data_IF_267939484123
#
_entry.id   IF_267939484123
#
_cell.length_a   1.000
_cell.length_b   1.000
_cell.length_c   1.000
_cell.angle_alpha   90.00
_cell.angle_beta   90.00
_cell.angle_gamma   90.00
#
_symmetry.space_group_name_H-M   'P 1'
#
loop_
_entity.id
_entity.type
_entity.pdbx_description
1 polymer ?
#
# COMPACT_ATOMS: atom_id res chain seq x y z
N UNK A 1 -32.22 13.32 31.76
CA UNK A 1 -32.22 12.97 30.75
C UNK A 1 -33.01 11.62 31.13
N UNK A 2 -33.73 11.32 30.17
CA UNK A 2 -34.51 9.69 30.35
C UNK A 2 -33.41 8.74 29.79
N UNK A 3 -33.00 7.15 30.50
CA UNK A 3 -32.11 6.37 29.89
C UNK A 3 -31.86 6.12 28.50
N UNK A 4 -31.06 6.96 28.22
CA UNK A 4 -30.89 6.72 26.65
C UNK A 4 -29.85 5.55 26.75
N UNK A 5 -30.40 4.39 26.43
CA UNK A 5 -29.67 2.58 25.97
C UNK A 5 -28.38 3.15 25.85
N UNK A 6 -27.22 2.78 26.47
CA UNK A 6 -26.23 3.03 25.83
C UNK A 6 -25.83 2.21 24.43
N UNK A 7 -25.61 2.82 23.22
CA UNK A 7 -25.62 1.87 22.26
C UNK A 7 -24.75 0.88 22.65
N UNK A 8 -24.97 -0.33 22.12
CA UNK A 8 -23.67 -1.40 21.98
C UNK A 8 -22.99 -1.52 20.53
N UNK A 9 -21.86 -1.50 20.80
CA UNK A 9 -20.90 -1.09 19.62
C UNK A 9 -19.65 -2.27 19.54
N UNK A 10 -20.25 -3.21 18.15
CA UNK A 10 -18.96 -4.22 18.54
C UNK A 10 -17.73 -3.61 17.48
N UNK A 11 -16.69 -4.07 17.77
CA UNK A 11 -15.37 -3.86 17.12
C UNK A 11 -14.30 -4.85 17.20
N UNK A 12 -14.00 -5.33 15.50
CA UNK A 12 -13.40 -5.97 15.10
C UNK A 12 -12.28 -6.01 14.55
N UNK A 13 -11.02 -6.22 14.88
CA UNK A 13 -9.84 -6.04 14.61
C UNK A 13 -9.30 -4.90 15.29
N UNK A 14 -7.94 -5.01 16.61
CA UNK A 14 -7.55 -4.30 17.26
C UNK A 14 -6.38 -4.05 16.91
N UNK A 15 -5.87 -3.66 15.66
CA UNK A 15 -4.71 -3.10 15.12
C UNK A 15 -4.60 -1.70 15.56
N UNK A 16 -3.80 -1.05 14.67
CA UNK A 16 -2.71 0.14 14.71
C UNK A 16 -4.17 0.93 14.97
N UNK A 17 -4.97 0.40 14.23
CA UNK A 17 -6.25 2.28 14.58
C UNK A 17 -7.48 1.35 14.88
N UNK A 18 -8.07 0.21 15.08
CA UNK A 18 -9.14 -0.05 15.50
C UNK A 18 -8.79 -0.16 17.21
N UNK A 19 -7.74 -0.19 17.74
CA UNK A 19 -7.61 0.28 19.45
C UNK A 19 -7.92 1.81 19.71
N UNK A 20 -7.79 2.69 18.49
CA UNK A 20 -7.85 4.32 18.77
C UNK A 20 -8.82 4.57 18.76
N UNK A 21 -10.23 3.95 17.86
CA UNK A 21 -11.65 4.16 17.60
C UNK A 21 -11.98 3.20 18.52
N UNK A 22 -11.85 1.87 18.84
CA UNK A 22 -11.89 1.19 20.32
C UNK A 22 -11.98 2.54 21.83
N UNK A 23 -10.95 3.04 21.82
CA UNK A 23 -10.82 3.72 22.89
C UNK A 23 -11.71 5.26 22.72
N UNK A 24 -11.57 5.50 21.55
CA UNK A 24 -12.62 6.96 21.14
C UNK A 24 -14.05 6.63 21.56
N UNK A 25 -14.86 5.59 21.26
CA UNK A 25 -16.09 5.33 21.00
C UNK A 25 -16.47 4.72 22.89
N UNK A 26 -15.14 4.36 23.59
CA UNK A 26 -15.67 4.29 25.29
C UNK A 26 -15.77 5.47 25.78
N UNK A 27 -15.04 6.74 25.42
CA UNK A 27 -14.83 7.80 25.81
C UNK A 27 -16.15 8.62 25.79
N UNK A 28 -16.44 8.35 24.61
CA UNK A 28 -17.82 9.09 24.08
C UNK A 28 -18.83 8.35 24.51
N UNK A 29 -18.77 7.26 25.70
CA UNK A 29 -19.89 6.50 26.67
C UNK A 29 -20.88 5.65 25.85
N UNK A 30 -19.85 4.94 24.71
CA UNK A 30 -20.85 3.66 24.11
C UNK A 30 -20.20 2.34 24.39
N UNK A 31 -21.12 1.38 24.74
CA UNK A 31 -20.72 0.09 25.13
C UNK A 31 -20.39 -0.89 24.62
N UNK A 32 -18.69 -0.77 24.53
CA UNK A 32 -18.17 -1.59 23.54
C UNK A 32 -17.73 -3.12 23.66
N UNK A 33 -17.72 -3.51 22.67
CA UNK A 33 -17.61 -5.25 22.56
C UNK A 33 -16.27 -5.23 21.41
N UNK A 34 -15.59 -5.82 21.77
CA UNK A 34 -14.21 -6.61 21.11
C UNK A 34 -13.71 -7.69 21.04
N UNK A 35 -13.27 -7.70 19.53
CA UNK A 35 -12.93 -9.56 18.99
C UNK A 35 -12.05 -8.97 18.42
N UNK A 36 -10.72 -9.89 18.12
CA UNK A 36 -9.34 -9.75 16.81
C UNK A 36 -8.56 -11.32 17.13
N UNK A 37 -8.61 -11.91 16.09
CA UNK A 37 -7.98 -13.05 15.81
C UNK A 37 -7.10 -13.75 16.80
N UNK A 38 -5.74 -12.64 16.92
CA UNK A 38 -5.38 -13.39 18.00
C UNK A 38 -5.60 -12.06 18.99
N UNK A 39 -5.71 -13.05 20.59
CA UNK A 39 -6.86 -12.73 21.91
C UNK A 39 -5.96 -11.00 22.20
N UNK A 40 -6.92 -10.32 22.82
CA UNK A 40 -6.15 -9.40 23.19
C UNK A 40 -6.46 -9.00 24.34
N UNK A 41 -5.82 -8.26 25.86
CA UNK A 41 -5.98 -8.49 27.02
C UNK A 41 -6.57 -7.33 27.35
N UNK A 42 -7.71 -6.84 26.40
CA UNK A 42 -8.92 -5.27 27.10
C UNK A 42 -10.28 -6.07 27.29
N UNK A 43 -11.20 -5.45 28.07
CA UNK A 43 -12.32 -5.03 28.80
C UNK A 43 -13.33 -5.91 27.63
N UNK A 44 -14.17 -6.38 27.58
CA UNK A 44 -15.31 -6.84 26.73
C UNK A 44 -14.94 -7.53 25.64
N UNK A 45 -13.52 -8.04 25.69
CA UNK A 45 -13.48 -9.50 24.82
C UNK A 45 -14.62 -10.27 24.32
N UNK A 46 -15.02 -10.81 23.06
CA UNK A 46 -15.77 -11.84 23.17
C UNK A 46 -14.79 -12.95 22.54
N UNK A 47 -15.32 -14.08 22.25
CA UNK A 47 -14.88 -15.10 21.87
C UNK A 47 -14.93 -15.24 20.01
N UNK A 48 -16.11 -14.76 19.55
CA UNK A 48 -16.48 -14.22 18.08
C UNK A 48 -17.19 -13.55 17.44
N UNK A 49 -16.72 -13.15 16.09
CA UNK A 49 -17.68 -12.42 15.51
C UNK A 49 -18.86 -12.56 15.54
N UNK A 50 -19.47 -13.69 15.16
CA UNK A 50 -20.72 -14.44 15.76
C UNK A 50 -21.26 -13.52 17.15
N UNK A 51 -20.65 -13.73 18.71
CA UNK A 51 -21.01 -13.37 19.27
C UNK A 51 -21.11 -11.49 19.37
N UNK A 52 -20.43 -11.29 18.28
CA UNK A 52 -20.61 -9.21 18.14
C UNK A 52 -21.69 -9.29 17.90
N UNK A 53 -22.56 -9.86 17.03
CA UNK A 53 -23.88 -9.64 15.90
C UNK A 53 -24.93 -10.46 17.25
N UNK A 54 -24.77 -11.32 18.25
CA UNK A 54 -25.82 -11.44 19.41
C UNK A 54 -25.79 -10.54 19.97
N UNK A 55 -24.97 -9.47 20.44
CA UNK A 55 -25.07 -8.66 21.59
C UNK A 55 -24.77 -6.62 21.27
N UNK A 56 -24.18 -6.73 19.93
CA UNK A 56 -24.39 -5.24 19.44
C UNK A 56 -25.36 -5.12 17.91
N UNK A 57 -25.66 -4.19 18.16
CA UNK A 57 -26.64 -3.55 16.85
C UNK A 57 -25.45 -2.55 15.58
N UNK A 58 -24.28 -2.18 16.16
CA UNK A 58 -23.29 -1.79 15.06
C UNK A 58 -21.78 -2.39 15.22
N UNK A 59 -21.77 -2.67 14.36
CA UNK A 59 -20.43 -3.69 14.10
C UNK A 59 -19.19 -3.18 13.14
N UNK A 60 -18.20 -2.56 14.01
CA UNK A 60 -17.15 -1.71 12.74
C UNK A 60 -15.76 -2.96 12.69
N UNK A 61 -15.61 -3.33 11.36
CA UNK A 61 -14.58 -4.13 10.65
C UNK A 61 -13.38 -3.02 10.71
N UNK A 62 -12.15 -3.91 11.24
CA UNK A 62 -10.84 -2.79 10.85
C UNK A 62 -9.89 -4.12 10.42
N UNK A 63 -10.00 -4.61 9.29
CA UNK A 63 -9.49 -6.31 8.84
C UNK A 63 -7.90 -5.74 8.05
N UNK A 64 -7.30 -6.42 7.60
CA UNK A 64 -6.07 -6.36 6.60
C UNK A 64 -5.94 -5.96 5.35
N UNK A 65 -6.87 -7.16 5.01
CA UNK A 65 -7.15 -7.28 3.18
C UNK A 65 -8.43 -7.70 2.90
N UNK A 66 -8.60 -8.35 1.91
CA UNK A 66 -9.87 -8.63 1.31
C UNK A 66 -10.24 -9.89 2.11
N UNK A 67 -9.07 -10.62 1.57
CA UNK A 67 -9.96 -12.50 2.54
C UNK A 67 -10.28 -12.38 4.09
N UNK A 68 -10.05 -11.18 4.82
CA UNK A 68 -9.87 -11.46 6.63
C UNK A 68 -11.16 -10.44 6.24
N UNK A 69 -11.72 -9.64 5.25
CA UNK A 69 -12.67 -9.15 5.33
C UNK A 69 -13.99 -10.25 5.33
N UNK A 70 -13.99 -10.86 4.11
CA UNK A 70 -14.57 -12.05 3.49
C UNK A 70 -14.95 -12.69 4.74
N UNK A 71 -13.89 -13.41 5.32
CA UNK A 71 -14.51 -14.31 6.41
C UNK A 71 -15.11 -13.34 7.47
N UNK A 72 -14.63 -12.49 7.78
CA UNK A 72 -15.51 -11.88 8.83
C UNK A 72 -16.88 -11.52 8.29
N UNK A 73 -17.07 -11.12 7.39
CA UNK A 73 -18.83 -11.02 7.24
C UNK A 73 -19.50 -12.41 7.17
N UNK A 74 -18.68 -13.65 6.60
CA UNK A 74 -19.05 -14.63 6.53
C UNK A 74 -19.77 -15.60 8.44
N UNK A 75 -18.29 -15.12 9.19
CA UNK A 75 -19.06 -15.27 10.78
C UNK A 75 -19.53 -14.62 11.21
N UNK A 76 -19.84 -13.35 10.87
CA UNK A 76 -20.70 -12.11 11.59
C UNK A 76 -22.53 -12.90 10.85
N UNK A 77 -22.48 -13.32 9.59
CA UNK A 77 -23.70 -13.54 9.10
C UNK A 77 -24.47 -15.02 9.49
N UNK A 78 -23.98 -15.67 10.80
CA UNK A 78 -24.54 -16.44 11.13
C UNK A 78 -25.24 -16.21 12.50
N UNK A 79 -24.98 -14.43 12.78
CA UNK A 79 -26.07 -13.94 13.81
C UNK A 79 -26.87 -12.66 13.55
N UNK A 80 -26.06 -12.28 12.11
CA UNK A 80 -27.04 -11.36 11.86
C UNK A 80 -28.10 -11.71 11.66
N UNK A 81 -29.27 -9.86 11.45
CA UNK A 81 -30.66 -9.49 11.40
C UNK A 81 -31.08 -8.51 11.42
N UNK A 82 -31.91 -7.79 10.62
CA UNK A 82 -32.69 -6.61 9.91
C UNK A 82 -32.58 -5.61 11.33
N UNK A 83 -31.91 -5.71 12.32
CA UNK A 83 -31.66 -4.52 13.36
C UNK A 83 -30.05 -3.79 13.14
N UNK A 84 -29.22 -4.61 12.31
CA UNK A 84 -27.53 -4.54 12.49
C UNK A 84 -27.51 -3.42 11.40
N UNK A 85 -26.28 -2.53 11.64
CA UNK A 85 -25.47 -2.14 10.35
C UNK A 85 -24.14 -2.56 10.86
N UNK A 86 -23.83 -2.81 9.71
CA UNK A 86 -22.05 -3.42 9.76
C UNK A 86 -21.37 -2.32 8.89
N UNK A 87 -20.51 -1.70 9.79
CA UNK A 87 -19.39 -1.07 8.86
C UNK A 87 -17.96 -1.31 8.82
N UNK A 88 -17.44 -1.04 7.27
CA UNK A 88 -15.86 -1.68 6.82
C UNK A 88 -15.08 -1.18 6.96
N UNK A 89 -14.40 -0.65 7.22
CA UNK A 89 -12.97 0.53 7.57
C UNK A 89 -12.07 0.09 6.72
N UNK A 90 -11.74 -1.37 6.10
CA UNK A 90 -10.77 -2.04 5.71
C UNK A 90 -10.63 -1.29 4.26
N UNK A 91 -9.10 -1.27 3.89
CA UNK A 91 -8.84 -0.82 2.42
C UNK A 91 -8.95 -2.23 1.28
N UNK A 92 -9.96 -2.19 1.07
CA UNK A 92 -10.06 -3.73 0.07
C UNK A 92 -9.91 -3.27 -1.10
N UNK A 93 -10.42 -4.34 -1.99
CA UNK A 93 -11.03 -3.94 -3.35
C UNK A 93 -12.42 -3.67 -3.63
N UNK A 94 -12.56 -2.99 -4.49
CA UNK A 94 -14.24 -2.51 -4.79
C UNK A 94 -15.32 -3.76 -4.91
N UNK A 95 -14.66 -4.96 -5.32
CA UNK A 95 -15.14 -5.88 -5.58
C UNK A 95 -15.36 -6.98 -4.05
N UNK A 96 -14.39 -6.90 -3.34
CA UNK A 96 -14.56 -7.73 -2.13
C UNK A 96 -15.67 -6.62 -1.31
N UNK A 97 -15.30 -5.28 -1.44
CA UNK A 97 -16.42 -4.49 -0.72
C UNK A 97 -17.93 -4.77 -0.67
N UNK A 98 -18.37 -5.19 -1.59
CA UNK A 98 -19.50 -5.58 -2.66
C UNK A 98 -20.15 -6.66 -2.37
N UNK A 99 -19.30 -8.03 -2.56
CA UNK A 99 -19.40 -8.94 -1.66
C UNK A 99 -19.60 -9.17 0.03
N UNK A 100 -18.67 -8.38 0.07
CA UNK A 100 -18.65 -8.19 2.09
C UNK A 100 -20.74 -7.70 2.50
N UNK A 101 -21.00 -6.90 1.66
CA UNK A 101 -22.02 -6.24 1.71
C UNK A 101 -23.32 -7.29 1.03
N UNK A 102 -22.70 -7.95 0.35
CA UNK A 102 -24.24 -8.81 0.06
C UNK A 102 -24.08 -9.97 0.94
N UNK A 103 -23.25 -10.58 1.48
CA UNK A 103 -23.17 -11.61 2.66
C UNK A 103 -23.77 -10.41 3.91
N UNK A 104 -23.23 -9.64 4.01
CA UNK A 104 -24.36 -8.72 5.00
C UNK A 104 -25.77 -8.92 5.17
N UNK A 105 -26.10 -7.94 3.82
CA UNK A 105 -27.33 -7.54 3.12
C UNK A 105 -28.08 -9.08 2.90
N UNK A 106 -27.88 -10.32 2.84
CA UNK A 106 -28.65 -11.72 2.42
C UNK A 106 -29.30 -11.71 3.81
N UNK A 107 -28.70 -11.55 5.49
CA UNK A 107 -29.04 -11.54 6.41
C UNK A 107 -30.42 -10.02 6.49
N UNK A 108 -30.64 -9.64 6.05
CA UNK A 108 -31.37 -7.98 6.03
C UNK A 108 -30.93 -7.16 6.83
N UNK A 109 -29.42 -7.27 6.94
CA UNK A 109 -28.79 -6.42 7.69
C UNK A 109 -28.64 -5.16 7.31
N UNK A 110 -27.67 -4.15 7.48
CA UNK A 110 -27.54 -3.29 6.69
C UNK A 110 -25.97 -2.77 6.42
N UNK A 111 -25.39 -2.18 5.42
CA UNK A 111 -23.87 -2.16 4.95
C UNK A 111 -22.95 -1.08 4.80
N UNK A 112 -22.28 -0.34 5.31
CA UNK A 112 -21.83 0.99 4.87
C UNK A 112 -20.36 0.67 4.55
N UNK A 113 -20.01 0.91 3.75
CA UNK A 113 -18.31 1.00 3.27
C UNK A 113 -17.65 2.43 4.38
N UNK A 114 -16.86 2.76 4.86
CA UNK A 114 -16.07 3.53 5.91
C UNK A 114 -14.88 3.52 5.80
N UNK A 115 -13.54 3.30 4.48
CA UNK A 115 -12.27 3.61 4.68
C UNK A 115 -12.04 4.86 5.20
N UNK A 116 -10.93 5.60 5.67
CA UNK A 116 -10.64 6.20 6.26
C UNK A 116 -9.16 7.29 6.09
N UNK A 117 -8.82 8.12 6.00
CA UNK A 117 -7.43 8.72 6.12
C UNK A 117 -7.24 9.24 7.59
N UNK A 118 -5.83 9.12 7.60
CA UNK A 118 -5.23 9.37 9.44
C UNK A 118 -4.58 8.18 9.62
N UNK A 119 -3.34 8.43 10.43
CA UNK A 119 -2.76 7.58 10.84
C UNK A 119 -2.60 7.35 12.62
N UNK A 120 -2.08 6.31 13.24
CA UNK A 120 -1.71 6.19 14.39
C UNK A 120 -2.77 6.82 15.43
N UNK A 121 -1.89 8.33 14.88
CA UNK A 121 -2.04 9.75 15.93
C UNK A 121 -3.57 10.37 15.47
N UNK A 122 -3.78 10.15 14.76
CA UNK A 122 -5.05 10.49 13.83
C UNK A 122 -6.37 9.65 14.53
N UNK A 123 -5.97 8.31 15.07
CA UNK A 123 -7.30 7.44 15.18
C UNK A 123 -7.05 7.24 16.84
N UNK A 124 -6.29 8.14 17.37
CA UNK A 124 -6.11 7.93 18.84
C UNK A 124 -6.53 9.07 19.26
N UNK A 125 -6.64 10.42 18.39
CA UNK A 125 -7.21 11.61 18.99
C UNK A 125 -8.85 11.62 18.52
N UNK A 126 -9.11 11.00 17.87
CA UNK A 126 -10.78 10.73 17.23
C UNK A 126 -10.71 11.73 16.16
N UNK A 127 -9.78 12.08 14.97
CA UNK A 127 -9.17 13.11 14.15
C UNK A 127 -8.95 12.25 12.61
N UNK A 128 -9.57 11.16 12.66
CA UNK A 128 -9.77 10.37 11.48
C UNK A 128 -10.83 11.07 10.14
N UNK A 129 -10.47 11.07 9.29
CA UNK A 129 -11.17 11.39 7.88
C UNK A 129 -11.83 10.48 7.33
N UNK A 130 -13.63 10.04 7.70
CA UNK A 130 -13.98 8.80 7.11
C UNK A 130 -14.80 9.00 5.54
N UNK A 131 -14.24 8.61 4.67
CA UNK A 131 -15.24 8.24 3.26
C UNK A 131 -16.24 7.04 3.42
N UNK A 132 -17.22 7.71 3.18
CA UNK A 132 -18.36 6.28 3.28
C UNK A 132 -19.28 6.70 1.93
N UNK A 133 -19.98 5.33 1.70
CA UNK A 133 -20.76 4.72 0.81
C UNK A 133 -21.56 4.20 1.50
N UNK A 134 -22.84 4.15 1.51
CA UNK A 134 -23.92 3.27 1.84
C UNK A 134 -25.34 4.10 1.63
N UNK A 135 -26.50 3.64 2.07
CA UNK A 135 -28.22 4.49 1.85
C UNK A 135 -27.81 5.48 3.00
N UNK A 136 -28.29 6.38 2.39
CA UNK A 136 -28.72 7.38 3.60
C UNK A 136 -28.84 7.59 4.84
N UNK A 137 -30.19 7.18 4.90
CA UNK A 137 -31.15 6.60 5.91
C UNK A 137 -29.86 5.54 7.00
N UNK A 138 -29.00 5.02 6.31
CA UNK A 138 -28.35 3.88 7.47
C UNK A 138 -27.42 4.79 7.58
N UNK A 139 -26.73 5.75 6.94
CA UNK A 139 -25.54 7.08 7.02
C UNK A 139 -26.10 7.66 8.47
N UNK A 140 -26.78 8.03 8.18
CA UNK A 140 -27.57 9.51 9.32
C UNK A 140 -27.58 8.17 10.55
N UNK A 141 -27.92 7.08 10.61
CA UNK A 141 -28.30 5.98 11.90
C UNK A 141 -26.41 5.91 12.31
N UNK A 142 -25.71 5.46 11.56
CA UNK A 142 -24.32 5.37 11.57
C UNK A 142 -23.83 6.69 12.40
N UNK A 143 -24.06 7.93 12.20
CA UNK A 143 -23.44 8.75 12.13
C UNK A 143 -22.46 8.87 13.49
N UNK A 144 -23.31 9.20 14.49
CA UNK A 144 -22.48 8.89 15.49
C UNK A 144 -21.71 8.62 16.12
N UNK A 145 -21.47 6.87 15.65
CA UNK A 145 -20.43 6.20 15.77
C UNK A 145 -19.15 6.58 15.34
N UNK A 146 -19.50 7.02 14.04
CA UNK A 146 -18.35 7.26 12.80
C UNK A 146 -17.89 8.56 13.81
N UNK A 147 -18.64 9.91 14.39
CA UNK A 147 -18.29 11.35 14.37
C UNK A 147 -17.52 10.90 15.87
N UNK A 148 -17.86 9.59 16.91
CA UNK A 148 -17.10 9.44 18.02
C UNK A 148 -15.06 9.44 17.82
N UNK A 149 -15.07 8.68 16.52
CA UNK A 149 -13.67 8.78 16.16
C UNK A 149 -12.85 9.39 15.20
N UNK A 150 -13.95 10.68 14.24
CA UNK A 150 -13.51 11.20 13.14
C UNK A 150 -13.79 12.84 13.67
N UNK A 151 -13.18 13.64 12.67
CA UNK A 151 -13.19 15.29 12.64
C UNK A 151 -14.23 15.57 11.09
N UNK A 152 -14.35 14.26 10.38
CA UNK A 152 -14.87 15.02 8.83
C UNK A 152 -15.40 13.26 8.52
N UNK A 153 -16.09 13.26 8.17
CA UNK A 153 -17.10 12.06 7.28
C UNK A 153 -17.32 12.90 5.99
N UNK A 154 -16.89 12.41 4.75
CA UNK A 154 -17.31 12.92 3.40
C UNK A 154 -18.28 11.82 2.55
N UNK A 155 -18.98 11.85 2.31
CA UNK A 155 -20.13 11.08 1.58
C UNK A 155 -19.30 10.72 -0.03
N UNK A 156 -19.07 9.87 -0.36
CA UNK A 156 -18.40 9.05 -1.59
C UNK A 156 -19.84 8.93 -2.55
N UNK A 157 -20.46 8.11 -2.47
CA UNK A 157 -21.46 7.56 -3.56
C UNK A 157 -21.88 6.12 -2.86
N UNK A 158 -21.63 5.02 -4.00
CA UNK A 158 -21.73 3.64 -3.75
C UNK A 158 -20.93 2.97 -3.57
N UNK A 159 -21.00 1.35 -3.07
CA UNK A 159 -20.13 0.65 -2.55
C UNK A 159 -18.87 0.56 -3.42
N UNK A 160 -17.87 0.41 -3.16
CA UNK A 160 -17.19 0.39 -3.60
C UNK A 160 -16.24 1.73 -4.22
N UNK A 161 -16.68 2.66 -4.22
CA UNK A 161 -15.99 3.90 -4.75
C UNK A 161 -15.63 4.38 -3.53
N UNK A 162 -16.14 4.58 -2.13
CA UNK A 162 -15.10 5.24 -1.39
C UNK A 162 -13.23 4.35 -0.89
N UNK A 163 -13.80 3.06 -1.11
CA UNK A 163 -12.66 2.27 -1.04
C UNK A 163 -11.42 2.77 -2.25
N UNK A 164 -12.16 2.99 -3.80
CA UNK A 164 -11.35 3.75 -4.58
C UNK A 164 -10.69 5.56 -4.78
N UNK A 165 -11.87 6.10 -3.80
CA UNK A 165 -11.33 7.03 -3.26
C UNK A 165 -9.71 7.38 -2.41
N UNK A 166 -10.19 5.77 -1.74
CA UNK A 166 -8.97 5.64 -1.00
C UNK A 166 -7.65 4.79 -1.39
N UNK A 167 -7.86 4.28 -2.26
CA UNK A 167 -6.52 4.20 -3.09
C UNK A 167 -6.02 5.40 -3.48
N UNK A 168 -7.15 5.87 -4.47
CA UNK A 168 -6.08 7.18 -5.32
C UNK A 168 -5.38 8.07 -4.23
N UNK A 169 -5.85 8.19 -3.18
CA UNK A 169 -4.94 9.25 -2.12
C UNK A 169 -3.94 8.47 -1.22
N UNK A 170 -3.63 6.94 -1.24
CA UNK A 170 -2.71 6.20 -1.03
C UNK A 170 -1.65 6.21 -2.27
N UNK A 171 -1.95 5.91 -3.25
CA UNK A 171 -1.14 6.91 -4.74
C UNK A 171 -0.17 7.88 -4.15
N UNK A 172 -0.88 9.09 -4.32
CA UNK A 172 -0.57 9.85 -4.28
C UNK A 172 0.34 10.06 -2.92
N UNK A 173 0.17 9.77 -2.01
CA UNK A 173 1.00 9.31 -0.46
C UNK A 173 2.51 8.51 -1.11
N UNK A 174 1.98 7.97 -1.57
CA UNK A 174 2.90 6.62 -2.02
C UNK A 174 4.34 7.18 -2.62
N UNK A 175 3.67 7.63 -3.39
CA UNK A 175 4.40 8.60 -4.43
C UNK A 175 5.56 9.57 -4.27
N UNK A 176 4.48 10.43 -3.24
CA UNK A 176 5.30 12.10 -2.40
C UNK A 176 6.20 11.17 -1.38
N UNK A 177 6.06 10.16 -0.33
CA UNK A 177 7.30 9.47 0.25
C UNK A 177 8.10 8.58 -0.85
N UNK A 178 7.96 7.76 -1.32
CA UNK A 178 9.17 7.57 -2.36
C UNK A 178 9.63 8.57 -3.04
N UNK A 179 9.22 9.44 -3.73
CA UNK A 179 10.20 10.58 -4.58
C UNK A 179 11.04 11.57 -3.11
N UNK A 180 10.62 11.95 -2.14
CA UNK A 180 11.12 12.23 -0.97
C UNK A 180 12.39 11.59 -0.38
N UNK A 181 12.26 10.23 -0.44
CA UNK A 181 13.21 9.19 -0.21
C UNK A 181 14.50 9.64 -1.31
N UNK A 182 13.81 9.17 -2.11
CA UNK A 182 14.94 9.63 -3.44
C UNK A 182 15.45 10.99 -3.47
N UNK A 183 15.04 11.90 -3.13
CA UNK A 183 15.60 13.10 -2.93
C UNK A 183 16.17 13.30 -2.08
N UNK A 184 16.45 12.81 -0.69
CA UNK A 184 16.68 12.74 0.56
C UNK A 184 18.30 11.95 0.11
N UNK A 185 18.68 10.82 -0.73
CA UNK A 185 19.84 10.24 -1.27
C UNK A 185 20.38 11.28 -2.18
N UNK A 186 19.79 11.91 -2.98
CA UNK A 186 20.76 12.65 -4.18
C UNK A 186 21.17 13.87 -3.05
N UNK A 187 20.75 14.44 -1.97
CA UNK A 187 20.79 15.62 -1.11
C UNK A 187 22.22 15.08 -0.65
N UNK A 188 22.14 13.95 0.22
CA UNK A 188 23.08 13.11 0.79
C UNK A 188 24.48 13.11 -0.07
N UNK A 189 24.28 12.43 -1.32
CA UNK A 189 25.09 11.95 -2.62
C UNK A 189 25.98 13.03 -2.94
N UNK A 190 25.30 14.47 -2.26
CA UNK A 190 26.15 15.51 -2.85
C UNK A 190 26.46 16.11 -1.87
N UNK A 191 26.92 15.67 -0.72
CA UNK A 191 27.17 16.30 0.68
C UNK A 191 26.82 17.19 1.62
N UNK A 192 25.44 17.64 0.80
CA UNK A 192 24.49 18.45 1.07
C UNK A 192 24.05 17.84 2.36
N UNK A 193 23.44 18.73 3.97
CA UNK A 193 23.17 19.11 4.73
C UNK A 193 21.42 18.13 4.71
N UNK A 194 20.94 17.05 5.52
CA UNK A 194 19.43 16.60 4.85
C UNK A 194 19.10 17.33 5.48
N UNK A 195 18.77 17.99 6.71
CA UNK A 195 18.09 19.24 7.35
C UNK A 195 17.92 20.29 6.74
N UNK A 196 18.68 20.74 5.76
CA UNK A 196 18.44 21.90 4.78
C UNK A 196 17.62 21.86 4.01
N UNK A 197 17.74 20.37 3.38
CA UNK A 197 16.73 19.78 2.40
C UNK A 197 15.21 19.65 3.20
N UNK A 198 15.38 19.51 4.04
CA UNK A 198 13.80 19.69 4.95
C UNK A 198 13.11 20.88 5.47
N UNK A 199 14.32 21.84 5.46
CA UNK A 199 13.98 23.42 5.83
C UNK A 199 13.56 23.85 4.80
N UNK A 200 14.13 23.57 3.12
CA UNK A 200 13.42 23.80 2.05
C UNK A 200 12.53 23.23 1.74
N UNK A 201 12.17 22.39 1.64
CA UNK A 201 10.40 21.80 1.67
C UNK A 201 9.50 22.41 2.87
N UNK A 202 9.82 22.81 3.70
CA UNK A 202 9.01 23.55 4.67
C UNK A 202 8.20 24.56 3.54
N UNK A 203 9.07 25.32 2.59
CA UNK A 203 8.42 26.72 1.91
C UNK A 203 8.01 26.18 0.19
N UNK A 204 8.10 24.68 0.18
CA UNK A 204 7.89 24.44 -0.96
C UNK A 204 6.05 23.78 -0.92
N UNK A 205 5.40 24.27 -2.43
CA UNK A 205 4.11 24.12 -2.76
C UNK A 205 3.79 22.43 -2.45
N UNK A 206 5.12 21.22 -2.74
CA UNK A 206 4.56 20.18 -2.09
C UNK A 206 4.52 19.80 -0.62
N UNK A 207 4.88 20.57 -0.04
CA UNK A 207 5.15 20.01 1.60
C UNK A 207 3.46 19.82 1.93
N UNK A 208 3.67 18.85 2.60
CA UNK A 208 2.24 18.25 3.10
C UNK A 208 2.32 17.57 4.54
N UNK A 209 1.76 17.51 5.12
CA UNK A 209 1.59 16.80 6.76
C UNK A 209 2.15 15.70 6.59
N UNK A 210 2.15 14.46 5.87
CA UNK A 210 2.82 13.49 5.44
C UNK A 210 4.37 13.65 5.46
N UNK A 211 4.86 14.37 4.61
CA UNK A 211 5.82 14.61 4.18
C UNK A 211 6.90 15.21 5.61
N UNK A 212 6.13 15.94 5.88
CA UNK A 212 6.59 16.80 7.16
C UNK A 212 6.74 15.89 8.35
N UNK A 213 5.98 14.58 8.79
CA UNK A 213 5.85 13.60 9.51
C UNK A 213 7.15 12.81 9.13
N UNK A 214 6.84 12.23 7.28
CA UNK A 214 7.99 10.97 7.55
C UNK A 214 9.47 11.96 7.15
N UNK A 215 10.02 12.86 6.48
CA UNK A 215 11.08 13.05 6.48
C UNK A 215 12.27 12.90 7.60
N UNK A 216 11.88 13.67 8.72
CA UNK A 216 12.88 13.28 10.15
C UNK A 216 12.66 12.25 10.70
N UNK A 217 11.69 11.15 10.41
CA UNK A 217 11.64 10.18 10.64
C UNK A 217 12.80 9.28 9.82
N UNK A 218 12.74 9.47 8.24
CA UNK A 218 13.68 8.59 7.21
C UNK A 218 15.13 9.23 7.56
N UNK A 219 15.47 10.41 7.94
CA UNK A 219 17.02 10.82 8.28
C UNK A 219 17.76 9.97 9.44
N UNK A 220 16.73 10.14 10.65
CA UNK A 220 17.01 9.07 11.74
C UNK A 220 16.51 7.79 12.01
N UNK A 221 16.68 7.17 10.86
CA UNK A 221 15.95 5.89 10.56
C UNK A 221 15.33 5.00 11.89
N UNK A 222 13.90 6.14 11.61
CA UNK A 222 13.01 5.50 12.68
C UNK A 222 11.88 5.20 11.95
N UNK A 223 11.55 3.79 12.01
CA UNK A 223 10.41 3.40 10.67
C UNK A 223 9.67 2.76 11.35
N UNK A 224 9.18 3.31 12.96
CA UNK A 224 8.00 2.67 13.77
C UNK A 224 6.93 2.92 12.96
N UNK A 225 6.06 1.84 12.84
CA UNK A 225 4.71 2.14 11.94
C UNK A 225 3.53 3.10 12.23
N UNK A 226 3.52 4.20 11.58
CA UNK A 226 2.31 4.49 11.50
C UNK A 226 0.84 4.29 10.24
N UNK A 227 2.03 3.48 9.63
CA UNK A 227 1.29 2.72 8.06
C UNK A 227 2.54 2.14 7.69
N UNK A 228 2.38 0.46 8.12
CA UNK A 228 3.47 -0.52 7.16
C UNK A 228 3.44 -0.57 6.21
N UNK A 229 4.70 -0.79 5.62
CA UNK A 229 4.91 -1.15 4.35
C UNK A 229 4.07 -2.17 3.98
N UNK A 230 3.83 -3.43 4.22
CA UNK A 230 2.74 -4.85 3.71
C UNK A 230 1.26 -3.96 3.07
N UNK A 231 1.25 -2.86 4.03
CA UNK A 231 -0.09 -2.30 3.72
C UNK A 231 -0.66 -1.45 3.22
N UNK A 232 0.59 -0.37 2.78
CA UNK A 232 1.24 0.35 1.80
C UNK A 232 0.80 -0.34 0.38
N UNK A 233 1.98 -1.71 0.36
CA UNK A 233 2.02 -2.13 -0.53
C UNK A 233 1.12 -2.71 -1.40
N UNK A 234 0.05 -3.44 -0.32
CA UNK A 234 -1.40 -3.70 -0.79
C UNK A 234 -1.97 -3.04 -1.09
N UNK A 235 -2.04 -1.73 -0.83
CA UNK A 235 -2.88 -0.84 -1.65
C UNK A 235 -2.88 -0.07 -3.27
N UNK A 236 -1.28 -0.47 -3.20
CA UNK A 236 -0.51 0.09 -4.87
C UNK A 236 -0.93 -0.77 -5.69
N UNK A 237 -0.62 -2.34 -5.09
CA UNK A 237 -1.34 -3.52 -5.97
C UNK A 237 -2.96 -3.49 -6.47
N UNK A 238 -3.47 -3.06 -5.13
CA UNK A 238 -4.92 -2.75 -5.96
C UNK A 238 -4.78 -1.59 -6.89
N UNK A 239 -4.65 -0.61 -6.71
CA UNK A 239 -4.63 0.68 -7.78
C UNK A 239 -3.81 0.01 -8.94
N UNK A 240 -2.98 -0.78 -8.98
CA UNK A 240 -2.25 -0.99 -10.23
C UNK A 240 -3.48 -1.68 -11.16
N UNK A 241 -3.91 -2.48 -9.86
CA UNK A 241 -4.96 -3.87 -10.64
C UNK A 241 -6.05 -2.97 -11.65
N UNK A 242 -6.64 -2.11 -10.32
CA UNK A 242 -7.47 -0.83 -10.56
C UNK A 242 -7.28 -0.52 -11.72
N UNK A 243 -6.35 0.24 -12.08
CA UNK A 243 -5.58 0.60 -13.17
C UNK A 243 -5.49 -0.12 -14.81
N UNK A 244 -5.24 -1.16 -14.30
CA UNK A 244 -5.03 -2.28 -15.92
C UNK A 244 -6.65 -2.16 -15.71
N UNK A 245 -7.64 -2.61 -15.30
CA UNK A 245 -8.70 -3.21 -15.51
C UNK A 245 -9.79 -1.85 -16.15
N UNK A 246 -9.13 -0.78 -15.80
CA UNK A 246 -9.90 0.55 -16.48
C UNK A 246 -9.03 1.46 -18.03
N UNK A 247 -7.47 0.29 -18.37
CA UNK A 247 -6.86 0.47 -19.26
C UNK A 247 -5.86 2.19 -18.94
N UNK A 248 -5.28 2.32 -17.78
CA UNK A 248 -4.69 3.54 -17.22
C UNK A 248 -3.74 2.84 -16.97
N UNK A 249 -2.50 3.04 -17.55
CA UNK A 249 -0.56 3.25 -17.22
C UNK A 249 -0.51 3.64 -16.35
N UNK A 250 -0.34 3.59 -14.84
CA UNK A 250 -0.05 4.49 -13.55
C UNK A 250 1.41 3.89 -13.40
N UNK A 251 2.06 4.60 -14.42
CA UNK A 251 3.60 4.25 -14.35
C UNK A 251 4.60 4.86 -12.95
N UNK A 252 3.75 5.94 -12.23
CA UNK A 252 4.74 6.19 -10.80
C UNK A 252 4.16 5.49 -9.60
N UNK A 253 3.06 4.64 -9.65
CA UNK A 253 2.37 3.94 -9.03
C UNK A 253 3.36 2.18 -9.18
N UNK A 254 2.89 2.02 -10.05
CA UNK A 254 4.08 0.85 -10.41
C UNK A 254 5.52 0.95 -9.59
N UNK A 255 6.02 1.80 -9.94
CA UNK A 255 7.65 2.65 -9.17
C UNK A 255 7.63 2.65 -7.52
N UNK A 256 6.37 3.49 -7.27
CA UNK A 256 6.67 2.94 -5.76
C UNK A 256 6.10 1.42 -5.24
N UNK A 257 5.35 1.08 -5.98
CA UNK A 257 5.01 -0.33 -5.81
C UNK A 257 6.09 -1.21 -5.30
N UNK A 258 6.47 -1.06 -6.78
CA UNK A 258 8.21 -1.28 -7.01
C UNK A 258 9.16 -1.83 -5.81
N UNK A 259 9.11 -0.48 -5.50
CA UNK A 259 9.93 -0.19 -4.08
C UNK A 259 10.00 -0.63 -2.63
N UNK A 260 8.64 -1.02 -2.77
CA UNK A 260 7.68 -1.41 -1.60
C UNK A 260 8.23 -2.92 -1.05
N UNK A 261 7.89 -3.48 -2.34
CA UNK A 261 7.72 -4.90 -2.86
C UNK A 261 9.47 -5.22 -2.23
N UNK A 262 10.28 -4.42 -2.85
CA UNK A 262 11.86 -4.71 -2.42
C UNK A 262 11.96 -5.00 -0.82
N UNK A 263 11.15 -3.74 -0.19
CA UNK A 263 11.28 -3.51 1.42
C UNK A 263 10.58 -4.46 1.71
N UNK A 264 9.68 -5.37 1.27
CA UNK A 264 9.06 -6.59 1.59
C UNK A 264 9.82 -7.78 1.52
N UNK A 265 10.73 -7.70 0.44
CA UNK A 265 11.72 -9.06 0.43
C UNK A 265 13.03 -9.00 1.29
N UNK A 266 13.05 -7.82 1.99
CA UNK A 266 14.21 -7.47 2.88
C UNK A 266 13.83 -7.59 4.71
N UNK A 267 12.54 -8.29 4.69
CA UNK A 267 11.86 -8.29 6.28
C UNK A 267 11.29 -7.18 6.15
N UNK A 268 11.08 -5.71 5.88
CA UNK A 268 10.57 -4.31 6.50
C UNK A 268 8.64 -4.56 6.28
N UNK A 269 8.18 -5.50 6.55
CA UNK A 269 6.82 -5.21 6.01
C UNK A 269 6.23 -4.89 7.10
N UNK A 270 6.71 -4.71 8.36
CA UNK A 270 6.25 -4.51 9.61
C UNK A 270 6.63 -3.08 9.85
N UNK A 271 7.45 -2.19 9.24
CA UNK A 271 8.02 -1.30 9.58
C UNK A 271 7.27 -0.12 8.77
N UNK A 272 7.33 1.01 9.07
CA UNK A 272 6.94 2.35 8.39
C UNK A 272 6.91 2.09 6.98
N UNK A 273 5.94 2.70 6.13
CA UNK A 273 6.20 2.52 4.40
C UNK A 273 7.43 3.82 3.59
N UNK A 274 8.08 4.57 4.80
CA UNK A 274 8.82 4.90 4.63
C UNK A 274 10.46 4.55 5.01
N UNK A 275 10.27 3.23 5.42
CA UNK A 275 11.04 2.39 4.91
C UNK A 275 12.19 2.12 3.35
N UNK A 276 11.68 2.68 2.33
CA UNK A 276 11.77 2.86 1.53
C UNK A 276 12.78 3.97 1.21
N UNK A 277 13.26 4.65 2.20
CA UNK A 277 14.54 5.35 2.23
C UNK A 277 15.98 4.15 2.95
N UNK A 278 15.84 3.38 3.69
CA UNK A 278 16.58 2.63 3.79
C UNK A 278 17.74 2.37 2.40
N UNK A 279 17.04 2.50 1.59
CA UNK A 279 17.88 2.05 0.25
C UNK A 279 18.69 3.27 -0.22
N UNK A 280 18.40 4.67 -0.21
CA UNK A 280 19.13 6.00 -0.41
C UNK A 280 19.97 6.15 0.18
N UNK A 281 19.78 6.33 1.73
CA UNK A 281 20.63 6.13 3.00
C UNK A 281 21.21 5.43 3.56
N UNK A 282 22.49 4.87 2.90
CA UNK A 282 22.97 3.45 3.48
C UNK A 282 23.36 4.22 5.40
N UNK A 283 24.07 3.10 5.69
CA UNK A 283 24.47 3.37 7.12
C UNK A 283 26.43 3.96 6.84
N UNK A 284 26.05 4.85 7.18
CA UNK A 284 27.99 5.22 7.05
C UNK A 284 28.16 4.61 7.87
N UNK A 285 29.21 3.45 7.89
CA UNK A 285 29.71 2.76 8.57
C UNK A 285 30.87 4.27 9.12
N UNK A 286 30.78 4.15 10.23
CA UNK A 286 32.39 4.77 10.32
C UNK A 286 33.34 4.03 10.39
N UNK A 287 33.90 3.79 9.26
CA UNK A 287 35.05 3.22 8.48
C UNK A 287 36.33 4.47 8.68
N UNK A 288 36.32 4.27 9.87
CA UNK A 288 38.08 5.44 10.16
C UNK A 288 39.07 4.66 9.47
N UNK A 289 39.15 4.75 8.12
CA UNK A 289 39.80 4.74 7.18
C UNK A 289 41.03 5.85 7.25
N UNK A 290 42.28 5.34 8.13
CA UNK A 290 43.07 6.50 7.87
C UNK A 290 43.64 5.80 6.57
N UNK A 291 43.73 6.70 5.51
CA UNK A 291 44.26 6.96 4.27
C UNK A 291 45.78 6.07 4.63
N UNK A 292 45.81 5.13 3.37
CA UNK A 292 47.02 4.60 3.88
C UNK A 292 48.31 5.64 2.95
N UNK A 293 48.89 6.00 3.70
CA UNK A 293 50.34 6.64 3.43
C UNK A 293 51.28 5.82 2.86
N UNK A 294 51.21 6.27 1.18
CA UNK A 294 52.02 5.18 0.40
C UNK A 294 53.79 5.77 0.99
N UNK A 295 54.17 4.71 1.59
CA UNK A 295 55.19 4.91 1.48
C UNK A 295 55.93 4.88 0.53
N UNK A 296 56.64 6.17 0.00
CA UNK A 296 58.11 5.88 -1.03
C UNK A 296 58.95 4.85 -0.23
N UNK A 297 58.79 3.90 -1.71
CA UNK A 297 59.94 2.91 -1.80
C UNK A 297 61.14 3.74 -2.47
N UNK A 298 62.13 3.96 -1.83
CA UNK A 298 63.28 4.00 -2.95
C UNK A 298 63.94 2.90 -3.89
N UNK A 299 63.87 3.43 -5.11
CA UNK A 299 64.65 2.77 -5.91
C UNK A 299 65.83 2.41 -5.00
N UNK A 300 65.82 0.75 -5.81
CA UNK A 300 66.94 -0.27 -5.64
C UNK A 300 67.10 -0.91 -6.95
N UNK A 301 67.93 -0.51 -7.77
CA UNK A 301 68.22 -1.37 -9.10
C UNK A 301 69.12 -2.61 -8.78
N UNK A 302 69.45 -4.07 -9.15
CA UNK A 302 70.03 -4.17 -9.74
C UNK A 302 69.64 -6.10 -10.33
N UNK A 303 70.03 -6.29 -11.53
CA UNK A 303 70.32 -7.38 -12.20
C UNK A 303 69.64 -9.01 -11.81
N UNK A 304 68.86 -9.16 -13.03
CA UNK A 304 69.23 -9.71 -13.88
C UNK A 304 69.42 -11.75 -13.44
N UNK A 305 68.26 -12.41 -14.02
CA UNK A 305 68.03 -13.62 -14.29
C UNK A 305 67.17 -14.63 -15.13
N UNK A 306 67.23 -15.43 -16.27
CA UNK A 306 66.78 -15.42 -17.37
C UNK A 306 65.54 -17.02 -17.41
N UNK A 307 64.72 -16.57 -18.20
CA UNK A 307 63.55 -17.31 -18.56
C UNK A 307 62.73 -18.78 -18.14
N UNK A 308 61.81 -19.15 -18.66
CA UNK A 308 60.89 -18.62 -19.94
C UNK A 308 59.38 -18.67 -19.45
N UNK A 309 58.88 -18.23 -20.80
CA UNK A 309 57.27 -18.24 -20.42
C UNK A 309 56.96 -19.58 -21.17
N UNK A 310 55.60 -19.92 -20.47
CA UNK A 310 54.36 -20.95 -21.75
C UNK A 310 53.71 -20.26 -22.19
N UNK A 311 53.67 -20.65 -23.62
CA UNK A 311 53.14 -20.58 -25.19
C UNK A 311 51.78 -20.74 -24.83
N UNK A 312 50.57 -19.93 -25.20
CA UNK A 312 49.12 -20.36 -25.28
C UNK A 312 49.02 -20.53 -26.60
N UNK A 313 48.26 -21.78 -27.13
CA UNK A 313 47.92 -22.13 -28.60
C UNK A 313 46.35 -21.75 -28.67
N UNK A 314 45.50 -21.16 -29.21
CA UNK A 314 44.04 -21.34 -29.13
C UNK A 314 43.51 -22.68 -30.17
N UNK A 315 42.61 -23.26 -28.69
CA UNK A 315 41.90 -24.29 -29.51
C UNK A 315 40.47 -23.66 -29.52
N UNK A 316 39.82 -23.37 -30.44
CA UNK A 316 38.45 -23.34 -31.36
C UNK A 316 38.15 -25.10 -31.78
N UNK A 317 37.08 -25.45 -31.11
CA UNK A 317 36.26 -26.24 -32.03
C UNK A 317 35.21 -27.24 -31.38
N UNK A 318 33.91 -26.94 -31.14
CA UNK A 318 32.92 -28.00 -31.62
C UNK A 318 32.23 -28.59 -30.29
N UNK A 319 31.19 -28.58 -30.38
CA UNK A 319 29.56 -29.33 -29.99
C UNK A 319 28.70 -29.08 -29.26
N UNK A 320 27.68 -28.13 -30.52
CA UNK A 320 26.34 -29.39 -30.39
C UNK A 320 25.79 -29.56 -29.47
N UNK A 321 24.08 -28.69 -30.01
CA UNK A 321 22.49 -28.78 -29.47
C UNK A 321 22.61 -29.73 -29.15
N UNK A 322 21.33 -30.71 -28.45
CA UNK A 322 20.29 -31.68 -29.04
C UNK A 322 18.76 -30.77 -28.40
N UNK A 323 17.91 -31.63 -29.60
CA UNK A 323 16.61 -30.64 -29.71
C UNK A 323 15.28 -31.03 -28.95
N UNK A 324 14.62 -30.09 -28.94
CA UNK A 324 12.85 -29.81 -28.90
C UNK A 324 12.62 -30.16 -27.90
N UNK A 325 11.33 -29.44 -27.23
CA UNK A 325 9.98 -29.64 -27.06
C UNK A 325 9.14 -28.37 -27.28
N UNK A 326 8.45 -28.18 -28.35
CA UNK A 326 7.20 -27.83 -28.61
C UNK A 326 6.09 -28.34 -28.66
N UNK A 327 4.68 -28.00 -27.44
CA UNK A 327 3.66 -27.51 -27.87
C UNK A 327 3.02 -28.26 -26.10
N UNK A 328 2.13 -27.03 -26.33
CA UNK A 328 0.81 -26.60 -25.78
C UNK A 328 0.31 -25.51 -25.44
N UNK A 329 -0.72 -24.64 -25.60
CA UNK A 329 -1.92 -24.87 -25.56
C UNK A 329 -2.36 -23.80 -26.70
N UNK A 330 -3.01 -24.73 -27.79
CA UNK A 330 -3.85 -24.13 -28.13
C UNK A 330 -5.50 -24.63 -28.18
N UNK A 331 -6.36 -24.52 -27.62
CA UNK A 331 -8.05 -25.53 -27.34
C UNK A 331 -8.93 -24.72 -26.44
N UNK A 332 -9.57 -24.08 -26.34
CA UNK A 332 -10.62 -23.71 -26.02
C UNK A 332 -11.78 -22.30 -26.71
N UNK A 333 -11.53 -22.44 -28.33
CA UNK A 333 -12.79 -21.71 -28.70
C UNK A 333 -14.11 -22.04 -28.84
N UNK A 334 -14.79 -21.89 -27.05
CA UNK A 334 -16.34 -21.96 -27.31
C UNK A 334 -17.05 -21.14 -27.70
N UNK A 335 -18.07 -21.04 -28.69
CA UNK A 335 -18.98 -19.62 -28.69
C UNK A 335 -19.88 -19.56 -27.77
N UNK A 336 -20.41 -18.06 -27.50
CA UNK A 336 -21.08 -16.96 -26.75
C UNK A 336 -20.86 -15.96 -26.84
N UNK A 337 -21.90 -15.52 -27.47
CA UNK A 337 -22.38 -14.62 -27.75
C UNK A 337 -21.93 -13.33 -26.93
N UNK A 338 -21.02 -11.97 -27.74
CA UNK A 338 -20.69 -10.64 -27.09
C UNK A 338 -21.86 -9.56 -27.23
N UNK A 339 -22.48 -9.13 -26.35
CA UNK A 339 -23.20 -7.85 -26.47
C UNK A 339 -22.50 -6.69 -25.97
N UNK A 340 -23.05 -5.58 -27.14
CA UNK A 340 -22.65 -4.50 -26.65
C UNK A 340 -20.85 -3.84 -26.18
N UNK A 341 -20.25 -3.65 -27.13
CA UNK A 341 -18.87 -3.12 -27.26
C UNK A 341 -18.87 -1.42 -26.30
N UNK A 342 -18.30 -1.09 -25.70
CA UNK A 342 -18.60 0.16 -25.24
C UNK A 342 -17.11 1.52 -26.42
N UNK A 343 -17.35 2.33 -26.58
CA UNK A 343 -16.41 2.73 -27.68
C UNK A 343 -15.53 3.27 -27.38
N UNK A 344 -14.29 2.26 -27.43
CA UNK A 344 -12.71 2.97 -27.28
C UNK A 344 -12.21 4.03 -28.05
N UNK A 345 -12.02 4.95 -27.12
CA UNK A 345 -11.82 6.44 -27.42
C UNK A 345 -10.73 6.50 -28.72
N UNK A 346 -11.10 6.99 -29.88
CA UNK A 346 -10.54 6.87 -31.07
C UNK A 346 -8.45 7.91 -30.67
N UNK A 347 -7.91 8.04 -30.07
CA UNK A 347 -7.07 8.88 -29.83
C UNK A 347 -5.62 7.51 -29.51
N UNK A 348 -5.70 6.67 -28.51
CA UNK A 348 -4.74 5.53 -28.37
C UNK A 348 -3.87 5.17 -29.41
N UNK A 349 -5.19 4.22 -30.59
CA UNK A 349 -4.55 3.80 -31.42
C UNK A 349 -3.68 4.44 -32.38
N UNK A 350 -4.06 5.37 -32.60
CA UNK A 350 -3.91 6.59 -33.52
C UNK A 350 -2.35 7.14 -32.94
N UNK A 351 -2.19 6.86 -31.77
CA UNK A 351 -0.89 7.40 -30.93
C UNK A 351 0.01 6.39 -30.90
N UNK A 352 0.07 4.77 -31.03
CA UNK A 352 0.55 3.91 -30.59
C UNK A 352 1.04 3.52 -31.96
N UNK A 353 0.37 3.48 -33.62
CA UNK A 353 1.08 3.69 -34.39
C UNK A 353 1.64 4.75 -35.30
N UNK A 354 1.51 6.20 -34.62
CA UNK A 354 2.56 7.07 -34.58
C UNK A 354 4.01 6.91 -34.36
N UNK A 355 4.16 6.10 -33.31
CA UNK A 355 5.25 6.18 -32.38
C UNK A 355 5.92 4.71 -33.27
N UNK A 356 4.76 3.92 -33.43
CA UNK A 356 5.79 2.57 -34.36
C UNK A 356 6.18 2.80 -35.42
N UNK A 357 5.28 3.96 -36.19
CA UNK A 357 5.94 4.63 -37.48
C UNK A 357 7.28 5.37 -37.71
N UNK A 358 7.57 5.74 -36.35
CA UNK A 358 8.84 6.72 -35.80
C UNK A 358 10.33 5.64 -35.63
N UNK A 359 9.84 4.59 -34.58
CA UNK A 359 10.99 3.99 -34.41
C UNK A 359 11.52 2.94 -35.72
N UNK A 360 10.71 2.61 -37.50
CA UNK A 360 11.06 2.09 -38.06
C UNK A 360 11.22 2.78 -39.08
N UNK A 361 11.83 4.12 -38.99
CA UNK A 361 12.51 5.41 -39.66
C UNK A 361 13.94 5.56 -39.09
N UNK A 362 14.65 5.17 -38.43
CA UNK A 362 15.90 5.52 -38.13
C UNK A 362 17.13 4.62 -39.13
N UNK A 363 17.75 5.18 -39.42
CA UNK A 363 19.16 4.81 -40.33
C UNK A 363 19.95 4.00 -39.87
N UNK A 364 19.95 2.67 -39.70
CA UNK A 364 21.32 2.07 -38.81
C UNK A 364 22.91 3.13 -39.97
N UNK A 365 23.65 3.73 -38.89
CA UNK A 365 25.15 3.88 -39.17
C UNK A 365 25.85 2.86 -39.19
N UNK A 366 26.00 2.33 -40.12
CA UNK A 366 27.33 1.54 -40.12
C UNK A 366 28.21 2.11 -40.74
N UNK A 367 29.36 2.18 -39.93
CA UNK A 367 30.69 2.32 -41.10
C UNK A 367 32.13 2.70 -39.72
N UNK A 368 33.16 2.11 -39.02
CA UNK A 368 34.34 1.94 -39.93
C UNK A 368 34.92 2.73 -40.54
N UNK A 369 36.19 3.28 -39.58
CA UNK A 369 37.06 4.12 -39.70
C UNK A 369 38.18 3.56 -38.83
#
# INVERSE_FOLDING_TARGET
>A
MPHSKRQKIGVIGLGIIGRGVTANLRSKGFQVFVWNRTPRPVPNFVGSPAELAEICDYIQIFVSDDEALLQTAHQLSEKLAPRHIVIAHSTVTPDSMRAAAEIVESRGARFIEAPFTGSKIAAEKGELVFYVAGDEATLQEARPILEASSKEIMKIGELGQATAMKIATNMVTAASVQATAEALGLIQALGLPLEKFVEAMKGNASHSTTLAMKMPKMIKRDFEPHFSTKHMLKDMQIANQLGLSNYLDLGVTAAARDQLLEQMQWGYGDDDFSAVARKYLPETESTGHEEPRLAEREEQTSAEATAPAPEVAPVLAQMSLPPSVAAAVVASAGAGEAKEAIPARRGFLTQLLRRARQLLKQPVSSKEG
#
